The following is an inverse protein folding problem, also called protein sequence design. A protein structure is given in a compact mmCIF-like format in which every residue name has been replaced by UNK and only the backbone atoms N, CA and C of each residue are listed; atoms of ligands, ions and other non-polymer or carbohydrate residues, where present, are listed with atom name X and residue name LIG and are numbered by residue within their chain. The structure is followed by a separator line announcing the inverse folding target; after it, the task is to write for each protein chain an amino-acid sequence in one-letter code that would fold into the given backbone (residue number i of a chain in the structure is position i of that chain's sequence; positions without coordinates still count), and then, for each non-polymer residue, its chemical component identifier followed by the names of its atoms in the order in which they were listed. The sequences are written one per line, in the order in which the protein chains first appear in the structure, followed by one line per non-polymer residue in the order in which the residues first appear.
data_IF_609818192585
#
_entry.id   IF_609818192585
#
_cell.length_a   1.000
_cell.length_b   1.000
_cell.length_c   1.000
_cell.angle_alpha   90.00
_cell.angle_beta   90.00
_cell.angle_gamma   90.00
#
_symmetry.space_group_name_H-M   'P 1'
#
loop_
_entity.id
_entity.type
_entity.pdbx_description
1 polymer ?
#
# COMPACT_ATOMS: atom_id res chain seq x y z
N UNK A 1 1.92 24.23 8.66
CA UNK A 1 1.15 23.16 8.38
C UNK A 1 0.90 22.73 6.92
N UNK A 2 1.18 23.36 6.13
CA UNK A 2 0.69 22.84 4.77
C UNK A 2 1.07 22.03 3.76
N UNK A 3 2.57 21.97 4.02
CA UNK A 3 3.46 20.59 3.13
C UNK A 3 3.43 19.68 3.29
N UNK A 4 3.88 18.98 4.45
CA UNK A 4 4.21 18.17 5.21
C UNK A 4 2.99 17.28 5.31
N UNK A 5 1.54 17.50 5.04
CA UNK A 5 0.00 17.14 4.95
C UNK A 5 -0.01 16.52 3.64
N UNK A 6 0.45 17.36 2.87
CA UNK A 6 0.06 17.17 1.17
C UNK A 6 0.93 16.06 0.99
N UNK A 7 2.17 16.01 1.38
CA UNK A 7 3.18 15.08 1.02
C UNK A 7 3.30 13.85 1.40
N UNK A 8 2.47 13.80 2.84
CA UNK A 8 1.90 12.50 3.03
C UNK A 8 0.38 12.31 2.60
N UNK A 9 -0.32 13.13 2.37
CA UNK A 9 -1.40 12.57 1.62
C UNK A 9 -0.79 11.92 -0.19
N UNK A 10 -0.13 12.82 -0.99
CA UNK A 10 -0.25 12.29 -2.20
C UNK A 10 0.97 10.90 -1.75
N UNK A 11 1.74 10.12 -0.65
CA UNK A 11 2.27 9.29 -0.62
C UNK A 11 1.30 8.58 0.08
N UNK A 12 0.39 8.44 0.53
CA UNK A 12 -1.15 7.59 1.01
C UNK A 12 -1.78 7.20 -0.50
N UNK A 13 -1.84 8.27 -1.36
CA UNK A 13 -2.05 7.74 -2.77
C UNK A 13 -1.58 6.98 -3.70
N UNK A 14 -0.10 7.15 -3.40
CA UNK A 14 0.40 6.68 -4.16
C UNK A 14 0.67 4.72 -3.82
N UNK A 15 1.12 5.12 -2.63
CA UNK A 15 0.87 3.92 -2.26
C UNK A 15 -0.71 2.61 -1.87
N UNK A 16 -1.91 3.63 -2.32
CA UNK A 16 -2.97 2.42 -2.26
C UNK A 16 -3.38 2.28 -3.68
N UNK A 17 -2.86 3.23 -4.76
CA UNK A 17 -2.67 2.79 -6.46
C UNK A 17 -1.89 1.37 -5.99
N UNK A 18 -0.68 1.36 -5.52
CA UNK A 18 -0.02 0.08 -5.65
C UNK A 18 -0.94 -0.85 -4.46
N UNK A 19 -1.26 -0.67 -4.04
CA UNK A 19 -1.63 -1.88 -3.51
C UNK A 19 -3.25 -2.45 -4.37
N UNK A 20 -4.15 -1.43 -5.03
CA UNK A 20 -5.14 -2.06 -6.02
C UNK A 20 -4.19 -3.14 -7.17
N UNK A 21 -3.14 -2.55 -7.73
CA UNK A 21 -2.45 -3.40 -8.66
C UNK A 21 -2.11 -4.55 -8.02
N UNK A 22 -1.28 -4.62 -6.89
CA UNK A 22 -0.99 -6.00 -6.08
C UNK A 22 -2.17 -6.77 -5.98
N UNK A 23 -3.06 -6.48 -5.60
CA UNK A 23 -4.69 -7.37 -5.21
C UNK A 23 -5.03 -7.76 -6.68
N UNK A 24 -4.52 -6.77 -8.21
CA UNK A 24 -5.10 -7.55 -9.33
C UNK A 24 -4.39 -8.79 -9.65
N UNK A 25 -2.83 -8.59 -9.14
CA UNK A 25 -1.91 -9.33 -9.24
C UNK A 25 -2.37 -10.65 -8.69
N UNK A 26 -2.72 -10.27 -7.31
CA UNK A 26 -2.80 -11.46 -6.64
C UNK A 26 -4.20 -12.28 -7.03
N UNK A 27 -5.25 -12.01 -7.54
CA UNK A 27 -6.25 -12.72 -8.10
C UNK A 27 -5.74 -12.99 -9.64
N UNK A 28 -4.69 -12.93 -10.13
CA UNK A 28 -4.31 -12.93 -11.40
C UNK A 28 -3.30 -14.46 -11.33
N UNK A 29 -2.57 -14.52 -10.28
CA UNK A 29 -1.38 -15.31 -10.14
C UNK A 29 -2.06 -16.94 -9.82
N UNK A 30 -0.73 -17.77 -10.46
CA UNK A 30 -1.26 -19.07 -9.93
C UNK A 30 -0.64 -19.74 -9.56
N UNK A 31 0.69 -19.56 -9.33
CA UNK A 31 1.54 -20.16 -8.37
C UNK A 31 1.57 -19.50 -6.98
N UNK A 32 1.01 -20.54 -6.42
CA UNK A 32 0.67 -20.00 -4.63
C UNK A 32 2.00 -19.35 -3.96
N UNK A 33 3.11 -19.67 -4.38
CA UNK A 33 4.69 -18.89 -4.09
C UNK A 33 3.98 -17.21 -4.09
N UNK A 34 3.56 -16.88 -5.37
CA UNK A 34 3.62 -15.74 -5.96
C UNK A 34 3.04 -14.92 -5.24
N UNK A 35 1.62 -15.77 -4.67
CA UNK A 35 0.29 -15.32 -4.05
C UNK A 35 0.76 -14.68 -2.99
N UNK A 36 1.72 -16.11 -2.10
CA UNK A 36 2.30 -15.37 -0.71
C UNK A 36 2.99 -14.34 -1.00
N UNK A 37 3.77 -14.33 -1.86
CA UNK A 37 5.06 -12.87 -1.82
C UNK A 37 4.15 -11.69 -2.27
N UNK A 38 3.04 -11.60 -2.90
CA UNK A 38 2.22 -10.59 -3.37
C UNK A 38 1.44 -10.07 -2.04
N UNK A 39 0.73 -11.03 -1.48
CA UNK A 39 0.00 -10.79 0.10
C UNK A 39 1.16 -9.92 0.89
N UNK A 40 1.87 -10.75 0.93
CA UNK A 40 3.52 -9.83 2.06
C UNK A 40 3.59 -8.86 1.67
N UNK A 41 3.67 -8.21 0.36
CA UNK A 41 3.81 -6.98 -0.31
C UNK A 41 2.62 -6.10 0.38
N UNK A 42 1.23 -6.50 0.28
CA UNK A 42 0.38 -5.63 0.20
C UNK A 42 0.20 -5.58 2.30
N UNK A 43 0.48 -6.31 2.53
CA UNK A 43 0.25 -6.66 4.30
C UNK A 43 1.94 -5.72 4.52
N UNK A 44 2.62 -5.34 4.23
CA UNK A 44 4.02 -4.48 4.86
C UNK A 44 3.31 -2.94 4.06
N UNK A 45 2.91 -2.59 3.15
CA UNK A 45 2.27 -1.39 2.53
C UNK A 45 1.21 -0.82 2.83
N UNK A 46 0.02 -1.79 3.70
CA UNK A 46 -0.87 -1.70 5.06
C UNK A 46 -0.43 -1.25 5.91
N UNK A 47 0.66 -2.10 6.52
CA UNK A 47 1.20 -1.21 7.97
C UNK A 47 1.66 -0.34 7.78
N UNK A 48 2.43 0.43 6.72
CA UNK A 48 2.92 1.56 6.38
C UNK A 48 2.11 2.72 5.87
N UNK A 49 0.52 1.92 5.51
CA UNK A 49 0.23 3.32 5.04
C UNK A 49 -1.23 3.69 7.18
N UNK A 50 -0.39 2.41 7.71
CA UNK A 50 -1.34 2.96 9.21
C UNK A 50 -0.12 3.91 10.13
N UNK A 51 0.65 3.57 9.64
CA UNK A 51 2.34 4.38 10.58
C UNK A 51 2.18 6.03 9.87
N UNK A 52 1.44 5.88 8.82
CA UNK A 52 1.50 7.46 7.78
C UNK A 52 0.12 7.73 8.25
N UNK A 53 -0.71 7.15 8.67
CA UNK A 53 -2.29 7.71 9.08
C UNK A 53 -2.07 8.48 10.29
N UNK A 54 -1.08 8.33 11.59
CA UNK A 54 -0.80 8.98 12.54
C UNK A 54 0.04 10.78 12.44
N UNK A 55 0.67 10.87 11.34
CA UNK A 55 0.35 12.55 10.74
C UNK A 55 -0.36 12.57 10.60
N UNK A 56 -1.32 12.30 9.65
CA UNK A 56 -2.86 12.89 9.21
C UNK A 56 -3.46 13.82 10.32
N UNK A 57 -3.24 13.56 11.62
CA UNK A 57 -4.17 14.30 12.58
C UNK A 57 -3.06 15.59 13.00
#
# INVERSE_FOLDING_TARGET
MGKAKQQVDQCMSTVQGAVGTLQQALGSAEKQDNKNRIQQAINSLNSAMQQLSGFQD
#
